data_IF_166626641910
#
_entry.id   IF_166626641910
#
_cell.length_a   1.000
_cell.length_b   1.000
_cell.length_c   1.000
_cell.angle_alpha   90.00
_cell.angle_beta   90.00
_cell.angle_gamma   90.00
#
_symmetry.space_group_name_H-M   'P 1'
#
loop_
_entity.id
_entity.type
_entity.pdbx_description
1 polymer ?
2 non-polymer ?
3 water ?
#
# COMPACT_ATOMS: atom_id res chain seq x y z
N UNK A 4 19.64 -17.69 -12.19
CA UNK A 4 20.04 -16.30 -12.43
C UNK A 4 19.27 -15.68 -13.58
N UNK A 5 19.86 -15.71 -14.78
CA UNK A 5 19.27 -15.09 -15.95
C UNK A 5 17.85 -15.60 -16.28
N UNK A 6 17.57 -16.87 -16.00
CA UNK A 6 16.24 -17.42 -16.22
C UNK A 6 15.25 -16.80 -15.24
N UNK A 7 15.54 -16.96 -13.95
CA UNK A 7 14.69 -16.45 -12.88
C UNK A 7 14.23 -15.03 -13.16
N UNK A 8 15.19 -14.11 -13.26
CA UNK A 8 14.87 -12.69 -13.47
C UNK A 8 14.05 -12.46 -14.72
N UNK A 9 14.34 -13.21 -15.77
CA UNK A 9 13.59 -13.08 -17.03
C UNK A 9 12.13 -13.43 -16.82
N UNK A 10 11.88 -14.44 -15.97
CA UNK A 10 10.53 -14.88 -15.69
C UNK A 10 9.76 -13.83 -14.90
N UNK A 11 10.43 -13.20 -13.94
CA UNK A 11 9.76 -12.23 -13.11
C UNK A 11 9.44 -10.98 -13.93
N UNK A 12 10.34 -10.62 -14.83
CA UNK A 12 10.09 -9.49 -15.73
C UNK A 12 8.86 -9.73 -16.59
N UNK A 13 8.72 -10.95 -17.10
CA UNK A 13 7.58 -11.28 -17.95
C UNK A 13 6.29 -11.07 -17.17
N UNK A 14 6.29 -11.45 -15.89
CA UNK A 14 5.13 -11.26 -15.04
C UNK A 14 4.85 -9.78 -14.79
N UNK A 15 5.91 -8.98 -14.64
CA UNK A 15 5.66 -7.57 -14.44
C UNK A 15 5.02 -6.99 -15.71
N UNK A 16 5.49 -7.45 -16.86
CA UNK A 16 4.92 -6.94 -18.11
C UNK A 16 3.45 -7.38 -18.26
N UNK A 17 3.12 -8.61 -17.88
CA UNK A 17 1.72 -9.01 -17.91
C UNK A 17 0.87 -8.12 -16.99
N UNK A 18 1.36 -7.88 -15.77
CA UNK A 18 0.62 -7.05 -14.82
C UNK A 18 0.47 -5.62 -15.34
N UNK A 19 1.49 -5.10 -16.03
CA UNK A 19 1.42 -3.75 -16.58
C UNK A 19 0.38 -3.66 -17.69
N UNK A 20 0.36 -4.66 -18.56
CA UNK A 20 -0.60 -4.69 -19.65
C UNK A 20 -2.03 -4.79 -19.10
N UNK A 21 -2.23 -5.60 -18.07
CA UNK A 21 -3.57 -5.72 -17.47
C UNK A 21 -4.00 -4.43 -16.80
N UNK A 22 -3.08 -3.77 -16.10
CA UNK A 22 -3.43 -2.51 -15.43
C UNK A 22 -3.78 -1.47 -16.47
N UNK A 23 -3.08 -1.51 -17.59
CA UNK A 23 -3.35 -0.58 -18.68
C UNK A 23 -4.75 -0.80 -19.23
N UNK A 24 -5.11 -2.07 -19.46
CA UNK A 24 -6.42 -2.41 -20.00
C UNK A 24 -7.51 -2.06 -18.99
N UNK A 25 -7.22 -2.27 -17.71
CA UNK A 25 -8.20 -1.90 -16.70
C UNK A 25 -8.43 -0.40 -16.73
N UNK A 26 -7.35 0.39 -16.83
CA UNK A 26 -7.49 1.83 -16.98
C UNK A 26 -8.32 2.20 -18.19
N UNK A 27 -8.07 1.50 -19.30
CA UNK A 27 -8.81 1.75 -20.54
C UNK A 27 -10.28 1.58 -20.27
N UNK A 28 -10.65 0.55 -19.52
CA UNK A 28 -12.05 0.29 -19.21
C UNK A 28 -12.62 1.41 -18.35
N UNK A 29 -11.84 1.85 -17.37
CA UNK A 29 -12.31 2.96 -16.53
C UNK A 29 -12.49 4.22 -17.37
N UNK A 30 -11.55 4.50 -18.27
CA UNK A 30 -11.64 5.67 -19.14
C UNK A 30 -12.97 5.65 -19.88
N UNK A 31 -13.34 4.47 -20.38
CA UNK A 31 -14.58 4.34 -21.13
C UNK A 31 -15.79 4.56 -20.25
N UNK A 32 -15.75 4.00 -19.05
CA UNK A 32 -16.86 4.04 -18.10
C UNK A 32 -17.07 5.42 -17.50
N UNK A 33 -16.00 6.23 -17.49
CA UNK A 33 -16.05 7.56 -16.90
C UNK A 33 -16.59 8.63 -17.84
N UNK A 34 -16.80 8.26 -19.10
CA UNK A 34 -17.32 9.22 -20.07
C UNK A 34 -18.84 9.36 -19.89
N UNK A 35 -19.38 10.47 -20.36
CA UNK A 35 -20.80 10.75 -20.18
C UNK A 35 -21.67 9.72 -20.89
N UNK A 36 -21.21 9.27 -22.05
CA UNK A 36 -21.89 8.23 -22.79
C UNK A 36 -20.94 7.07 -23.07
N UNK A 37 -20.82 6.13 -22.11
CA UNK A 37 -19.91 4.98 -22.33
C UNK A 37 -20.23 4.20 -23.60
N UNK A 38 -19.18 3.91 -24.36
CA UNK A 38 -19.25 3.21 -25.62
C UNK A 38 -19.24 1.70 -25.37
N UNK A 39 -20.40 1.05 -25.47
CA UNK A 39 -20.51 -0.34 -25.11
C UNK A 39 -19.68 -1.29 -25.97
N UNK A 40 -19.56 -0.99 -27.26
CA UNK A 40 -18.79 -1.82 -28.16
C UNK A 40 -17.29 -1.67 -27.83
N UNK A 41 -16.86 -0.45 -27.55
CA UNK A 41 -15.46 -0.23 -27.13
C UNK A 41 -15.16 -0.96 -25.83
N UNK A 42 -16.11 -0.88 -24.90
CA UNK A 42 -15.95 -1.54 -23.60
C UNK A 42 -15.79 -3.03 -23.79
N UNK A 43 -16.66 -3.64 -24.61
CA UNK A 43 -16.57 -5.07 -24.83
C UNK A 43 -15.21 -5.45 -25.44
N UNK A 44 -14.72 -4.66 -26.39
CA UNK A 44 -13.42 -4.92 -27.00
C UNK A 44 -12.35 -4.95 -25.93
N UNK A 45 -12.41 -3.97 -25.05
CA UNK A 45 -11.40 -3.89 -23.98
C UNK A 45 -11.51 -5.06 -23.00
N UNK A 46 -12.72 -5.52 -22.75
CA UNK A 46 -12.93 -6.62 -21.83
C UNK A 46 -12.34 -7.87 -22.43
N UNK A 47 -12.53 -8.03 -23.73
CA UNK A 47 -12.05 -9.20 -24.40
C UNK A 47 -10.53 -9.20 -24.42
N UNK A 48 -9.94 -8.01 -24.59
CA UNK A 48 -8.50 -7.87 -24.67
C UNK A 48 -7.91 -8.22 -23.28
N UNK A 49 -8.57 -7.78 -22.21
CA UNK A 49 -8.11 -8.13 -20.86
C UNK A 49 -8.16 -9.66 -20.66
N UNK A 50 -9.28 -10.28 -21.01
CA UNK A 50 -9.37 -11.73 -20.84
C UNK A 50 -8.24 -12.44 -21.61
N UNK A 51 -7.97 -11.98 -22.83
CA UNK A 51 -6.96 -12.63 -23.68
C UNK A 51 -5.57 -12.51 -23.07
N UNK A 52 -5.22 -11.31 -22.64
CA UNK A 52 -3.90 -11.05 -22.07
C UNK A 52 -3.75 -11.85 -20.78
N UNK A 53 -4.81 -11.90 -19.99
CA UNK A 53 -4.78 -12.61 -18.71
C UNK A 53 -4.60 -14.09 -18.94
N UNK A 54 -5.32 -14.64 -19.89
CA UNK A 54 -5.28 -16.09 -20.08
C UNK A 54 -3.93 -16.53 -20.64
N UNK A 55 -3.34 -15.69 -21.48
CA UNK A 55 -2.01 -15.94 -22.02
C UNK A 55 -1.01 -15.89 -20.89
N UNK A 56 -1.17 -14.90 -20.03
CA UNK A 56 -0.29 -14.75 -18.88
C UNK A 56 -0.37 -15.94 -17.94
N UNK A 57 -1.58 -16.41 -17.66
CA UNK A 57 -1.72 -17.56 -16.78
C UNK A 57 -1.15 -18.80 -17.45
N UNK A 58 -1.30 -18.89 -18.76
CA UNK A 58 -0.84 -20.05 -19.52
C UNK A 58 0.68 -20.19 -19.53
N UNK A 59 1.38 -19.07 -19.47
CA UNK A 59 2.83 -19.08 -19.71
C UNK A 59 3.70 -18.63 -18.55
N UNK A 60 3.08 -18.34 -17.41
CA UNK A 60 3.82 -17.89 -16.25
C UNK A 60 4.51 -19.06 -15.54
N UNK A 61 5.82 -18.94 -15.33
CA UNK A 61 6.63 -20.02 -14.76
C UNK A 61 6.55 -20.08 -13.23
N UNK A 62 6.72 -18.94 -12.56
CA UNK A 62 6.81 -18.92 -11.11
C UNK A 62 5.49 -19.33 -10.49
N UNK A 63 5.52 -20.32 -9.60
CA UNK A 63 4.29 -20.84 -8.99
C UNK A 63 3.50 -19.80 -8.20
N UNK A 64 4.19 -18.91 -7.49
CA UNK A 64 3.54 -17.88 -6.69
C UNK A 64 2.83 -16.89 -7.61
N UNK A 65 3.47 -16.59 -8.74
CA UNK A 65 2.85 -15.67 -9.68
C UNK A 65 1.67 -16.32 -10.41
N UNK A 66 1.77 -17.61 -10.68
CA UNK A 66 0.65 -18.34 -11.28
C UNK A 66 -0.58 -18.26 -10.38
N UNK A 67 -0.41 -18.59 -9.10
CA UNK A 67 -1.51 -18.51 -8.15
C UNK A 67 -2.08 -17.10 -8.05
N UNK A 68 -1.20 -16.09 -8.05
CA UNK A 68 -1.66 -14.70 -8.00
C UNK A 68 -2.53 -14.36 -9.22
N UNK A 69 -2.14 -14.85 -10.39
CA UNK A 69 -2.92 -14.61 -11.60
C UNK A 69 -4.28 -15.30 -11.58
N UNK A 70 -4.37 -16.42 -10.87
CA UNK A 70 -5.65 -17.11 -10.71
C UNK A 70 -6.57 -16.22 -9.88
N UNK A 71 -5.99 -15.53 -8.91
CA UNK A 71 -6.72 -14.57 -8.10
C UNK A 71 -7.19 -13.40 -8.94
N UNK A 72 -6.32 -12.93 -9.82
CA UNK A 72 -6.68 -11.85 -10.75
C UNK A 72 -7.87 -12.25 -11.61
N UNK A 73 -7.86 -13.49 -12.10
CA UNK A 73 -8.94 -14.00 -12.92
C UNK A 73 -10.26 -13.97 -12.17
N UNK A 74 -10.26 -14.43 -10.92
CA UNK A 74 -11.48 -14.46 -10.15
C UNK A 74 -11.96 -13.02 -9.94
N UNK A 75 -11.02 -12.12 -9.65
CA UNK A 75 -11.36 -10.75 -9.37
C UNK A 75 -11.90 -10.07 -10.62
N UNK A 76 -11.35 -10.45 -11.77
CA UNK A 76 -11.81 -9.87 -13.03
C UNK A 76 -13.21 -10.35 -13.39
N UNK A 77 -13.50 -11.61 -13.10
CA UNK A 77 -14.87 -12.11 -13.31
C UNK A 77 -15.83 -11.25 -12.47
N UNK A 78 -15.43 -10.94 -11.24
CA UNK A 78 -16.26 -10.09 -10.38
C UNK A 78 -16.43 -8.67 -10.92
N UNK A 79 -15.36 -8.07 -11.46
CA UNK A 79 -15.49 -6.75 -12.05
C UNK A 79 -16.49 -6.79 -13.21
N UNK A 80 -16.36 -7.80 -14.06
CA UNK A 80 -17.24 -7.93 -15.20
C UNK A 80 -18.67 -8.09 -14.72
N UNK A 81 -18.87 -8.89 -13.66
CA UNK A 81 -20.23 -9.16 -13.21
C UNK A 81 -20.90 -7.89 -12.69
N UNK A 82 -20.08 -6.93 -12.24
CA UNK A 82 -20.63 -5.70 -11.68
C UNK A 82 -20.61 -4.52 -12.64
N UNK A 83 -20.12 -4.75 -13.85
CA UNK A 83 -20.05 -3.65 -14.81
C UNK A 83 -21.42 -3.22 -15.34
N UNK A 84 -22.31 -4.18 -15.65
CA UNK A 84 -23.64 -3.73 -16.10
C UNK A 84 -24.32 -2.81 -15.09
N UNK A 85 -24.28 -3.18 -13.81
CA UNK A 85 -24.86 -2.36 -12.75
C UNK A 85 -24.33 -0.92 -12.78
N UNK A 86 -23.03 -0.77 -13.06
CA UNK A 86 -22.43 0.55 -13.14
C UNK A 86 -22.99 1.29 -14.36
N UNK A 87 -23.06 0.59 -15.48
CA UNK A 87 -23.53 1.17 -16.73
C UNK A 87 -25.00 1.54 -16.67
N UNK A 88 -25.74 0.84 -15.83
CA UNK A 88 -27.19 1.03 -15.71
C UNK A 88 -27.51 2.19 -14.77
N UNK A 89 -26.51 2.64 -14.02
CA UNK A 89 -26.70 3.72 -13.06
C UNK A 89 -26.80 5.07 -13.77
N UNK A 92 -24.63 11.81 -15.41
CA UNK A 92 -23.53 12.75 -15.61
C UNK A 92 -22.18 12.12 -15.27
N UNK A 93 -21.22 12.26 -16.19
CA UNK A 93 -19.86 11.77 -15.99
C UNK A 93 -18.89 12.49 -16.89
N UNK A 94 -18.21 13.50 -16.34
CA UNK A 94 -17.33 14.37 -17.10
C UNK A 94 -16.47 13.65 -18.16
N UNK A 95 -16.64 14.05 -19.42
CA UNK A 95 -15.67 13.65 -20.44
C UNK A 95 -14.32 14.23 -20.02
N UNK A 96 -14.37 15.46 -19.50
CA UNK A 96 -13.17 16.14 -19.03
C UNK A 96 -12.44 15.38 -17.93
N UNK A 97 -13.18 14.82 -16.98
CA UNK A 97 -12.55 14.01 -15.95
C UNK A 97 -11.91 12.76 -16.55
N UNK A 98 -12.67 12.04 -17.38
CA UNK A 98 -12.14 10.85 -18.04
C UNK A 98 -10.82 11.16 -18.79
N UNK A 99 -10.79 12.29 -19.50
CA UNK A 99 -9.61 12.64 -20.28
C UNK A 99 -8.42 12.99 -19.38
N UNK A 100 -8.68 13.72 -18.31
CA UNK A 100 -7.62 14.06 -17.37
C UNK A 100 -7.05 12.82 -16.70
N UNK A 101 -7.95 11.92 -16.30
CA UNK A 101 -7.55 10.67 -15.67
C UNK A 101 -6.65 9.90 -16.62
N UNK A 102 -7.08 9.81 -17.87
CA UNK A 102 -6.31 9.06 -18.84
C UNK A 102 -4.88 9.56 -18.95
N UNK A 103 -4.71 10.87 -19.09
CA UNK A 103 -3.39 11.45 -19.24
C UNK A 103 -2.54 11.22 -18.00
N UNK A 104 -3.13 11.40 -16.83
CA UNK A 104 -2.37 11.20 -15.59
C UNK A 104 -1.91 9.75 -15.43
N UNK A 105 -2.81 8.80 -15.64
CA UNK A 105 -2.43 7.41 -15.45
C UNK A 105 -1.36 6.94 -16.44
N UNK A 106 -1.39 7.46 -17.67
CA UNK A 106 -0.41 7.04 -18.66
C UNK A 106 0.96 7.55 -18.26
N UNK A 107 1.01 8.78 -17.77
CA UNK A 107 2.27 9.31 -17.32
C UNK A 107 2.87 8.51 -16.17
N UNK A 108 2.04 8.15 -15.20
CA UNK A 108 2.52 7.36 -14.08
C UNK A 108 3.01 5.99 -14.54
N UNK A 109 2.25 5.37 -15.45
CA UNK A 109 2.59 4.02 -15.91
C UNK A 109 3.87 4.06 -16.73
N UNK A 110 4.00 5.09 -17.56
CA UNK A 110 5.18 5.18 -18.42
C UNK A 110 6.44 5.44 -17.60
N UNK A 111 6.33 6.21 -16.53
CA UNK A 111 7.49 6.49 -15.68
C UNK A 111 7.93 5.22 -14.97
N UNK A 112 6.95 4.49 -14.46
CA UNK A 112 7.20 3.22 -13.81
C UNK A 112 7.99 2.31 -14.74
N UNK A 113 7.53 2.21 -15.99
CA UNK A 113 8.13 1.27 -16.95
C UNK A 113 9.48 1.75 -17.44
N UNK A 114 9.68 3.06 -17.41
CA UNK A 114 10.97 3.60 -17.77
C UNK A 114 11.99 3.15 -16.74
N UNK A 115 11.59 3.18 -15.47
CA UNK A 115 12.44 2.73 -14.38
C UNK A 115 12.62 1.20 -14.36
N UNK A 116 11.58 0.46 -14.71
CA UNK A 116 11.64 -1.00 -14.83
C UNK A 116 12.67 -1.40 -15.88
N UNK A 117 12.56 -0.80 -17.06
CA UNK A 117 13.52 -1.03 -18.13
C UNK A 117 14.94 -0.72 -17.66
N UNK A 118 15.12 0.43 -17.03
CA UNK A 118 16.42 0.82 -16.50
C UNK A 118 17.03 -0.31 -15.69
N UNK A 119 16.27 -0.84 -14.74
CA UNK A 119 16.73 -1.94 -13.92
C UNK A 119 17.20 -3.10 -14.79
N UNK A 120 16.42 -3.40 -15.82
CA UNK A 120 16.72 -4.51 -16.72
C UNK A 120 18.00 -4.25 -17.53
N UNK A 121 18.04 -3.14 -18.25
CA UNK A 121 19.14 -2.84 -19.16
C UNK A 121 20.50 -2.80 -18.48
N UNK B 1 29.52 -5.16 -4.80
CA UNK B 1 29.32 -3.83 -5.37
C UNK B 1 28.12 -3.12 -4.75
N UNK B 2 28.35 -2.47 -3.62
CA UNK B 2 27.32 -1.64 -3.00
C UNK B 2 26.94 -0.51 -3.94
N UNK B 3 27.82 -0.24 -4.90
CA UNK B 3 27.54 0.70 -5.98
C UNK B 3 26.33 0.21 -6.76
N UNK B 4 26.41 -1.02 -7.28
CA UNK B 4 25.28 -1.63 -7.97
C UNK B 4 24.01 -1.54 -7.14
N UNK B 5 24.13 -1.87 -5.86
CA UNK B 5 23.00 -1.82 -4.95
C UNK B 5 22.47 -0.40 -4.86
N UNK B 6 23.38 0.58 -4.92
CA UNK B 6 23.00 1.98 -4.93
C UNK B 6 22.17 2.32 -6.17
N UNK B 7 22.61 1.83 -7.33
CA UNK B 7 21.88 2.07 -8.57
C UNK B 7 20.49 1.45 -8.52
N UNK B 8 20.44 0.15 -8.24
CA UNK B 8 19.17 -0.55 -8.14
C UNK B 8 18.19 0.20 -7.24
N UNK B 9 18.64 0.54 -6.03
CA UNK B 9 17.80 1.23 -5.06
C UNK B 9 17.21 2.52 -5.63
N UNK B 10 17.88 3.12 -6.60
CA UNK B 10 17.40 4.34 -7.23
C UNK B 10 16.17 4.06 -8.09
N UNK B 11 16.34 3.18 -9.08
CA UNK B 11 15.24 2.79 -9.93
C UNK B 11 14.09 2.27 -9.09
N UNK B 12 14.42 1.54 -8.04
CA UNK B 12 13.38 0.98 -7.17
C UNK B 12 12.66 2.10 -6.42
N UNK B 13 13.38 3.20 -6.16
CA UNK B 13 12.79 4.37 -5.52
C UNK B 13 11.77 5.03 -6.45
N UNK B 14 12.17 5.25 -7.70
CA UNK B 14 11.27 5.81 -8.71
C UNK B 14 10.09 4.87 -8.92
N UNK B 15 10.36 3.57 -8.99
CA UNK B 15 9.28 2.60 -9.11
C UNK B 15 8.35 2.69 -7.92
N UNK B 16 8.92 2.87 -6.74
CA UNK B 16 8.17 2.97 -5.49
C UNK B 16 7.29 4.21 -5.45
N UNK B 17 7.83 5.37 -5.81
CA UNK B 17 7.02 6.58 -5.86
C UNK B 17 5.88 6.39 -6.85
N UNK B 18 6.19 5.94 -8.06
CA UNK B 18 5.15 5.72 -9.07
C UNK B 18 4.06 4.78 -8.55
N UNK B 19 4.49 3.72 -7.87
CA UNK B 19 3.55 2.74 -7.33
C UNK B 19 2.63 3.38 -6.29
N UNK B 20 3.22 4.20 -5.43
CA UNK B 20 2.46 4.89 -4.38
C UNK B 20 1.42 5.83 -5.01
N UNK B 21 1.85 6.58 -6.01
CA UNK B 21 0.95 7.54 -6.66
C UNK B 21 -0.17 6.83 -7.40
N UNK B 22 0.15 5.73 -8.07
CA UNK B 22 -0.90 4.97 -8.72
C UNK B 22 -1.88 4.35 -7.69
N UNK B 23 -1.35 3.94 -6.55
CA UNK B 23 -2.21 3.41 -5.49
C UNK B 23 -3.16 4.51 -5.01
N UNK B 24 -2.63 5.70 -4.80
CA UNK B 24 -3.46 6.82 -4.35
C UNK B 24 -4.47 7.25 -5.41
N UNK B 25 -4.06 7.23 -6.67
CA UNK B 25 -5.02 7.54 -7.71
C UNK B 25 -6.16 6.50 -7.69
N UNK B 26 -5.81 5.23 -7.56
CA UNK B 26 -6.81 4.17 -7.45
C UNK B 26 -7.73 4.43 -6.27
N UNK B 27 -7.15 4.77 -5.13
CA UNK B 27 -7.95 5.08 -3.94
C UNK B 27 -8.99 6.12 -4.27
N UNK B 28 -8.58 7.12 -5.07
CA UNK B 28 -9.47 8.21 -5.39
C UNK B 28 -10.57 7.80 -6.36
N UNK B 29 -10.23 6.96 -7.33
CA UNK B 29 -11.22 6.44 -8.25
C UNK B 29 -12.23 5.59 -7.48
N UNK B 30 -11.73 4.75 -6.57
CA UNK B 30 -12.61 3.91 -5.75
C UNK B 30 -13.63 4.79 -5.01
N UNK B 31 -13.15 5.85 -4.38
CA UNK B 31 -14.03 6.80 -3.68
C UNK B 31 -15.06 7.42 -4.62
N UNK B 32 -14.62 7.77 -5.81
CA UNK B 32 -15.48 8.45 -6.77
C UNK B 32 -16.50 7.48 -7.40
N UNK B 33 -16.20 6.19 -7.38
CA UNK B 33 -17.09 5.20 -7.98
C UNK B 33 -18.17 4.73 -6.99
N UNK B 34 -18.02 5.11 -5.72
CA UNK B 34 -19.05 4.79 -4.73
C UNK B 34 -20.29 5.67 -4.88
N UNK B 35 -21.45 5.18 -4.45
CA UNK B 35 -22.68 5.90 -4.74
C UNK B 35 -22.87 7.11 -3.83
N UNK B 36 -22.09 7.18 -2.77
CA UNK B 36 -22.04 8.37 -1.93
C UNK B 36 -20.59 8.68 -1.57
N UNK B 37 -19.89 9.38 -2.48
CA UNK B 37 -18.45 9.63 -2.30
C UNK B 37 -18.12 10.36 -1.01
N UNK B 38 -17.17 9.81 -0.27
CA UNK B 38 -16.68 10.41 0.96
C UNK B 38 -15.78 11.61 0.64
N UNK B 39 -16.34 12.81 0.72
CA UNK B 39 -15.63 14.03 0.37
C UNK B 39 -14.38 14.31 1.18
N UNK B 40 -14.45 14.08 2.49
CA UNK B 40 -13.30 14.27 3.36
C UNK B 40 -12.20 13.27 3.04
N UNK B 41 -12.59 12.02 2.81
CA UNK B 41 -11.63 11.00 2.40
C UNK B 41 -10.97 11.35 1.06
N UNK B 42 -11.73 11.90 0.14
CA UNK B 42 -11.15 12.31 -1.14
C UNK B 42 -10.09 13.39 -0.90
N UNK B 43 -10.43 14.38 -0.10
CA UNK B 43 -9.52 15.46 0.27
C UNK B 43 -8.24 14.90 0.88
N UNK B 44 -8.37 13.97 1.82
CA UNK B 44 -7.19 13.38 2.44
C UNK B 44 -6.30 12.68 1.40
N UNK B 45 -6.94 11.93 0.51
CA UNK B 45 -6.20 11.19 -0.50
C UNK B 45 -5.49 12.13 -1.48
N UNK B 46 -6.14 13.23 -1.84
CA UNK B 46 -5.50 14.21 -2.72
C UNK B 46 -4.30 14.82 -2.03
N UNK B 47 -4.44 15.12 -0.74
CA UNK B 47 -3.32 15.64 0.04
C UNK B 47 -2.15 14.66 0.05
N UNK B 48 -2.46 13.39 0.26
CA UNK B 48 -1.46 12.34 0.28
C UNK B 48 -0.79 12.24 -1.08
N UNK B 49 -1.57 12.29 -2.15
CA UNK B 49 -0.96 12.25 -3.49
C UNK B 49 0.04 13.40 -3.67
N UNK B 50 -0.34 14.62 -3.29
CA UNK B 50 0.57 15.75 -3.47
C UNK B 50 1.82 15.62 -2.60
N UNK B 51 1.66 15.11 -1.38
CA UNK B 51 2.80 14.92 -0.49
C UNK B 51 3.79 13.92 -1.09
N UNK B 52 3.28 12.76 -1.47
CA UNK B 52 4.09 11.70 -2.07
C UNK B 52 4.77 12.18 -3.34
N UNK B 53 4.07 12.93 -4.17
CA UNK B 53 4.68 13.44 -5.40
C UNK B 53 5.81 14.41 -5.08
N UNK B 54 5.57 15.36 -4.19
CA UNK B 54 6.61 16.34 -3.88
C UNK B 54 7.83 15.70 -3.23
N UNK B 55 7.60 14.75 -2.34
CA UNK B 55 8.72 14.02 -1.73
C UNK B 55 9.47 13.21 -2.78
N UNK B 56 8.74 12.70 -3.77
CA UNK B 56 9.35 11.99 -4.87
C UNK B 56 10.20 12.92 -5.73
N UNK B 57 9.71 14.14 -5.94
CA UNK B 57 10.43 15.09 -6.77
C UNK B 57 11.71 15.51 -6.08
N UNK B 58 11.64 15.60 -4.76
CA UNK B 58 12.79 16.04 -3.97
C UNK B 58 13.85 14.95 -3.92
N UNK B 59 13.44 13.72 -4.21
CA UNK B 59 14.32 12.57 -4.09
C UNK B 59 14.90 12.08 -5.41
N UNK B 60 14.82 12.91 -6.44
CA UNK B 60 15.38 12.53 -7.74
C UNK B 60 16.59 13.39 -8.06
N UNK B 61 17.34 12.95 -9.06
CA UNK B 61 18.60 13.61 -9.43
C UNK B 61 18.60 14.03 -10.89
N UNK B 62 17.98 13.22 -11.74
CA UNK B 62 17.85 13.53 -13.15
C UNK B 62 16.70 14.51 -13.38
N UNK B 63 17.01 15.65 -13.99
CA UNK B 63 15.99 16.66 -14.22
C UNK B 63 14.98 16.22 -15.28
N UNK B 64 15.28 15.09 -15.93
CA UNK B 64 14.30 14.48 -16.83
C UNK B 64 13.32 13.66 -16.00
N UNK B 65 13.79 13.12 -14.88
CA UNK B 65 12.89 12.45 -13.96
C UNK B 65 12.07 13.51 -13.25
N UNK B 66 12.72 14.61 -12.91
CA UNK B 66 12.02 15.75 -12.32
C UNK B 66 11.02 16.31 -13.32
N UNK B 67 11.40 16.24 -14.59
CA UNK B 67 10.53 16.71 -15.67
C UNK B 67 9.28 15.85 -15.75
N UNK B 68 9.44 14.54 -15.63
CA UNK B 68 8.32 13.62 -15.73
C UNK B 68 7.40 13.80 -14.54
N UNK B 69 7.99 14.03 -13.36
CA UNK B 69 7.20 14.23 -12.15
C UNK B 69 6.51 15.59 -12.17
N UNK B 70 7.13 16.57 -12.82
CA UNK B 70 6.47 17.86 -13.03
C UNK B 70 5.29 17.68 -13.98
N UNK B 71 5.42 16.77 -14.94
CA UNK B 71 4.34 16.46 -15.84
C UNK B 71 3.21 15.79 -15.08
N UNK B 72 3.58 14.90 -14.15
CA UNK B 72 2.59 14.26 -13.29
C UNK B 72 1.88 15.33 -12.44
N UNK B 73 2.65 16.28 -11.90
CA UNK B 73 2.08 17.38 -11.13
C UNK B 73 1.03 18.16 -11.92
N UNK B 74 1.40 18.57 -13.12
CA UNK B 74 0.49 19.32 -13.99
C UNK B 74 -0.75 18.50 -14.35
N UNK B 75 -0.55 17.20 -14.59
CA UNK B 75 -1.66 16.33 -14.94
C UNK B 75 -2.59 16.14 -13.74
N UNK B 76 -2.02 16.08 -12.56
CA UNK B 76 -2.82 15.88 -11.37
C UNK B 76 -3.64 17.13 -11.09
N UNK B 77 -3.03 18.28 -11.39
CA UNK B 77 -3.74 19.56 -11.31
C UNK B 77 -4.94 19.58 -12.23
N UNK B 78 -4.76 19.08 -13.45
CA UNK B 78 -5.88 18.99 -14.39
C UNK B 78 -6.96 18.03 -13.88
N UNK B 79 -6.54 16.89 -13.31
CA UNK B 79 -7.52 15.94 -12.78
C UNK B 79 -8.36 16.61 -11.70
N UNK B 80 -7.69 17.38 -10.84
CA UNK B 80 -8.39 18.14 -9.81
C UNK B 80 -9.36 19.16 -10.37
N UNK B 81 -8.92 19.88 -11.41
CA UNK B 81 -9.75 20.89 -12.05
C UNK B 81 -11.07 20.28 -12.52
N UNK B 82 -11.04 19.00 -12.86
CA UNK B 82 -12.21 18.34 -13.43
C UNK B 82 -12.87 17.39 -12.43
N UNK B 83 -12.46 17.46 -11.17
CA UNK B 83 -12.94 16.52 -10.16
C UNK B 83 -14.32 16.92 -9.63
N UNK B 84 -15.33 16.09 -9.91
CA UNK B 84 -16.72 16.28 -9.47
C UNK B 84 -17.05 15.35 -8.31
N UNK B 92 -23.74 6.67 -12.76
CA UNK B 92 -22.37 7.18 -12.78
C UNK B 92 -21.49 6.42 -11.80
N UNK B 93 -22.10 5.90 -10.74
CA UNK B 93 -21.39 5.19 -9.69
C UNK B 93 -22.14 3.95 -9.21
N UNK B 94 -21.45 3.09 -8.46
CA UNK B 94 -22.01 1.84 -7.99
C UNK B 94 -21.07 1.19 -6.96
N UNK B 95 -21.60 0.90 -5.78
CA UNK B 95 -20.77 0.38 -4.70
C UNK B 95 -20.17 -1.00 -5.00
N UNK B 96 -20.97 -1.85 -5.65
CA UNK B 96 -20.49 -3.18 -6.01
C UNK B 96 -19.32 -3.13 -7.01
N UNK B 97 -19.46 -2.27 -7.99
CA UNK B 97 -18.38 -2.10 -8.98
C UNK B 97 -17.14 -1.54 -8.28
N UNK B 98 -17.34 -0.52 -7.45
CA UNK B 98 -16.21 0.11 -6.76
C UNK B 98 -15.41 -0.93 -5.98
N UNK B 99 -16.11 -1.79 -5.25
CA UNK B 99 -15.47 -2.85 -4.47
C UNK B 99 -14.73 -3.89 -5.37
N UNK B 100 -15.39 -4.31 -6.44
CA UNK B 100 -14.78 -5.28 -7.36
C UNK B 100 -13.54 -4.68 -8.03
N UNK B 101 -13.65 -3.43 -8.47
CA UNK B 101 -12.50 -2.71 -9.03
C UNK B 101 -11.37 -2.62 -8.03
N UNK B 102 -11.71 -2.27 -6.80
CA UNK B 102 -10.68 -2.16 -5.78
C UNK B 102 -9.92 -3.47 -5.59
N UNK B 103 -10.66 -4.58 -5.50
CA UNK B 103 -10.05 -5.88 -5.33
C UNK B 103 -9.12 -6.22 -6.48
N UNK B 104 -9.60 -5.98 -7.69
CA UNK B 104 -8.81 -6.33 -8.86
C UNK B 104 -7.54 -5.49 -8.91
N UNK B 105 -7.68 -4.18 -8.69
CA UNK B 105 -6.50 -3.31 -8.87
C UNK B 105 -5.47 -3.61 -7.77
N UNK B 106 -5.93 -3.97 -6.58
CA UNK B 106 -4.99 -4.35 -5.53
C UNK B 106 -4.22 -5.61 -5.88
N UNK B 107 -4.93 -6.60 -6.41
CA UNK B 107 -4.28 -7.84 -6.82
C UNK B 107 -3.23 -7.65 -7.92
N UNK B 108 -3.57 -6.80 -8.88
CA UNK B 108 -2.62 -6.50 -9.95
C UNK B 108 -1.41 -5.77 -9.40
N UNK B 109 -1.64 -4.77 -8.54
CA UNK B 109 -0.54 -4.00 -7.95
C UNK B 109 0.32 -4.93 -7.13
N UNK B 110 -0.33 -5.81 -6.37
CA UNK B 110 0.44 -6.69 -5.50
C UNK B 110 1.25 -7.71 -6.29
N UNK B 111 0.70 -8.18 -7.42
CA UNK B 111 1.38 -9.14 -8.27
C UNK B 111 2.63 -8.50 -8.85
N UNK B 112 2.50 -7.24 -9.27
CA UNK B 112 3.64 -6.54 -9.83
C UNK B 112 4.75 -6.44 -8.79
N UNK B 113 4.36 -6.13 -7.55
CA UNK B 113 5.34 -5.92 -6.50
C UNK B 113 5.96 -7.24 -6.04
N UNK B 114 5.21 -8.33 -6.16
CA UNK B 114 5.73 -9.66 -5.86
C UNK B 114 6.81 -10.06 -6.84
N UNK B 115 6.57 -9.83 -8.13
CA UNK B 115 7.53 -10.15 -9.18
C UNK B 115 8.77 -9.27 -9.05
N UNK B 116 8.58 -8.01 -8.69
CA UNK B 116 9.70 -7.08 -8.53
C UNK B 116 10.58 -7.52 -7.37
N UNK B 117 9.95 -7.89 -6.27
CA UNK B 117 10.69 -8.41 -5.12
C UNK B 117 11.43 -9.65 -5.57
N UNK B 118 10.78 -10.43 -6.43
CA UNK B 118 11.38 -11.62 -6.97
C UNK B 118 12.70 -11.33 -7.67
N UNK B 119 12.75 -10.21 -8.38
CA UNK B 119 13.96 -9.82 -9.10
C UNK B 119 15.04 -9.34 -8.15
N UNK B 120 14.67 -8.61 -7.11
CA UNK B 120 15.64 -8.12 -6.13
C UNK B 120 16.43 -9.28 -5.55
N UNK B 121 15.73 -10.32 -5.11
CA UNK B 121 16.39 -11.50 -4.55
C UNK B 121 17.24 -12.23 -5.59
N UNK B 122 16.98 -11.95 -6.87
CA UNK B 122 17.76 -12.52 -7.95
C UNK B 122 18.84 -11.54 -8.42
N UNK B 123 18.92 -10.40 -7.73
CA UNK B 123 20.02 -9.47 -7.91
C UNK B 123 20.84 -9.48 -6.63
N UNK B 124 20.36 -10.27 -5.67
CA UNK B 124 21.12 -10.59 -4.47
C UNK B 124 22.10 -11.71 -4.80
N UNK B 125 21.60 -12.70 -5.55
CA UNK B 125 22.43 -13.81 -5.99
C UNK B 125 23.14 -13.46 -7.29
N UNK B 126 23.80 -12.31 -7.30
CA UNK B 126 24.52 -11.85 -8.48
C UNK B 126 26.00 -12.20 -8.39
N UNK C 1 -30.55 2.27 10.29
CA UNK C 1 -29.20 2.32 10.84
C UNK C 1 -28.53 0.94 10.82
N UNK C 2 -29.35 -0.11 10.88
CA UNK C 2 -28.83 -1.48 11.05
C UNK C 2 -27.82 -1.94 10.00
N UNK C 3 -28.07 -1.69 8.72
CA UNK C 3 -27.09 -2.02 7.69
C UNK C 3 -25.82 -1.20 7.87
N UNK C 4 -25.98 0.05 8.28
CA UNK C 4 -24.85 0.92 8.55
C UNK C 4 -24.00 0.34 9.68
N UNK C 5 -24.68 -0.04 10.76
CA UNK C 5 -24.02 -0.60 11.94
C UNK C 5 -23.25 -1.87 11.60
N UNK C 6 -23.88 -2.75 10.82
CA UNK C 6 -23.26 -4.00 10.44
C UNK C 6 -22.02 -3.73 9.61
N UNK C 7 -22.14 -2.82 8.64
CA UNK C 7 -21.03 -2.51 7.76
C UNK C 7 -19.84 -1.92 8.54
N UNK C 8 -20.14 -0.98 9.42
CA UNK C 8 -19.12 -0.35 10.24
C UNK C 8 -18.43 -1.40 11.11
N UNK C 9 -19.24 -2.28 11.68
CA UNK C 9 -18.71 -3.33 12.55
C UNK C 9 -17.76 -4.24 11.78
N UNK C 10 -18.15 -4.60 10.56
CA UNK C 10 -17.30 -5.45 9.71
C UNK C 10 -15.97 -4.78 9.38
N UNK C 11 -15.99 -3.48 9.06
CA UNK C 11 -14.74 -2.80 8.76
C UNK C 11 -13.86 -2.68 10.01
N UNK C 12 -14.48 -2.49 11.16
CA UNK C 12 -13.69 -2.49 12.38
C UNK C 12 -13.12 -3.89 12.65
N UNK C 13 -13.85 -4.93 12.24
CA UNK C 13 -13.32 -6.30 12.38
C UNK C 13 -12.05 -6.45 11.54
N UNK C 14 -12.04 -5.86 10.35
CA UNK C 14 -10.84 -5.87 9.52
C UNK C 14 -9.71 -5.07 10.15
N UNK C 15 -10.06 -3.94 10.77
CA UNK C 15 -9.06 -3.13 11.47
C UNK C 15 -8.45 -3.98 12.58
N UNK C 16 -9.31 -4.71 13.30
CA UNK C 16 -8.82 -5.59 14.38
C UNK C 16 -7.82 -6.61 13.84
N UNK C 17 -8.12 -7.19 12.69
CA UNK C 17 -7.17 -8.12 12.08
C UNK C 17 -5.85 -7.44 11.75
N UNK C 18 -5.91 -6.27 11.11
CA UNK C 18 -4.65 -5.62 10.77
C UNK C 18 -3.86 -5.25 12.02
N UNK C 19 -4.54 -4.81 13.07
CA UNK C 19 -3.85 -4.43 14.30
C UNK C 19 -3.21 -5.61 15.00
N UNK C 20 -3.93 -6.74 15.02
CA UNK C 20 -3.38 -7.94 15.66
C UNK C 20 -2.21 -8.49 14.85
N UNK C 21 -2.29 -8.42 13.52
CA UNK C 21 -1.18 -8.87 12.69
C UNK C 21 0.05 -7.97 12.85
N UNK C 22 -0.19 -6.66 12.94
CA UNK C 22 0.92 -5.73 13.16
C UNK C 22 1.59 -6.04 14.50
N UNK C 23 0.79 -6.39 15.51
CA UNK C 23 1.34 -6.69 16.83
C UNK C 23 2.16 -7.97 16.79
N UNK C 24 1.68 -8.96 16.04
CA UNK C 24 2.41 -10.22 15.97
C UNK C 24 3.70 -10.07 15.16
N UNK C 25 3.67 -9.27 14.10
CA UNK C 25 4.89 -9.02 13.33
C UNK C 25 5.90 -8.35 14.24
N UNK C 26 5.45 -7.38 15.01
CA UNK C 26 6.32 -6.73 15.97
C UNK C 26 6.88 -7.71 17.00
N UNK C 27 6.05 -8.62 17.50
CA UNK C 27 6.51 -9.63 18.46
C UNK C 27 7.67 -10.41 17.86
N UNK C 28 7.53 -10.72 16.56
CA UNK C 28 8.50 -11.56 15.85
C UNK C 28 9.82 -10.84 15.62
N UNK C 29 9.76 -9.57 15.25
CA UNK C 29 10.97 -8.78 15.10
C UNK C 29 11.69 -8.65 16.43
N UNK C 30 10.92 -8.43 17.50
CA UNK C 30 11.51 -8.30 18.84
C UNK C 30 12.27 -9.58 19.22
N UNK C 31 11.63 -10.73 19.00
CA UNK C 31 12.28 -12.02 19.23
C UNK C 31 13.55 -12.15 18.38
N UNK C 32 13.46 -11.74 17.13
CA UNK C 32 14.57 -11.91 16.20
C UNK C 32 15.74 -10.99 16.53
N UNK C 33 15.46 -9.92 17.27
CA UNK C 33 16.49 -8.96 17.63
C UNK C 33 17.21 -9.30 18.93
N UNK C 34 16.75 -10.34 19.61
CA UNK C 34 17.37 -10.73 20.88
C UNK C 34 18.67 -11.48 20.64
N UNK C 35 19.54 -11.51 21.65
CA UNK C 35 20.80 -12.24 21.56
C UNK C 35 20.59 -13.72 21.27
N UNK C 36 19.75 -14.37 22.06
CA UNK C 36 19.40 -15.76 21.80
C UNK C 36 17.91 -15.87 21.58
N UNK C 37 17.48 -15.85 20.30
CA UNK C 37 16.07 -15.91 19.93
C UNK C 37 15.42 -17.24 20.30
N UNK C 38 14.28 -17.19 20.98
CA UNK C 38 13.58 -18.42 21.33
C UNK C 38 12.84 -18.93 20.11
N UNK C 39 13.25 -20.10 19.62
CA UNK C 39 12.67 -20.70 18.43
C UNK C 39 11.23 -21.10 18.63
N UNK C 40 10.89 -21.55 19.83
CA UNK C 40 9.53 -22.00 20.11
C UNK C 40 8.58 -20.80 20.27
N UNK C 41 9.09 -19.72 20.87
CA UNK C 41 8.32 -18.49 20.95
C UNK C 41 8.06 -17.92 19.56
N UNK C 42 9.10 -17.91 18.73
CA UNK C 42 8.96 -17.42 17.36
C UNK C 42 7.93 -18.23 16.59
N UNK C 43 7.90 -19.52 16.89
CA UNK C 43 7.03 -20.46 16.21
C UNK C 43 5.58 -20.22 16.59
N UNK C 44 5.33 -20.10 17.90
CA UNK C 44 4.00 -19.78 18.41
C UNK C 44 3.48 -18.50 17.79
N UNK C 45 4.33 -17.49 17.69
CA UNK C 45 3.94 -16.20 17.14
C UNK C 45 3.56 -16.32 15.67
N UNK C 46 4.38 -17.04 14.92
CA UNK C 46 4.12 -17.21 13.49
C UNK C 46 2.84 -18.01 13.27
N UNK C 47 2.61 -19.01 14.13
CA UNK C 47 1.36 -19.77 14.11
C UNK C 47 0.16 -18.87 14.36
N UNK C 48 0.31 -17.97 15.33
CA UNK C 48 -0.72 -16.98 15.65
C UNK C 48 -0.98 -16.05 14.47
N UNK C 49 0.09 -15.55 13.84
CA UNK C 49 -0.05 -14.67 12.68
C UNK C 49 -0.84 -15.38 11.59
N UNK C 50 -0.45 -16.62 11.29
CA UNK C 50 -1.14 -17.37 10.25
C UNK C 50 -2.60 -17.60 10.60
N UNK C 51 -2.85 -17.91 11.85
CA UNK C 51 -4.20 -18.21 12.33
C UNK C 51 -5.12 -17.00 12.29
N UNK C 52 -4.61 -15.87 12.73
CA UNK C 52 -5.38 -14.63 12.71
C UNK C 52 -5.69 -14.25 11.27
N UNK C 53 -4.70 -14.40 10.40
CA UNK C 53 -4.86 -14.04 9.00
C UNK C 53 -5.90 -14.92 8.33
N UNK C 54 -5.78 -16.23 8.55
CA UNK C 54 -6.66 -17.19 7.90
C UNK C 54 -8.09 -17.04 8.40
N UNK C 55 -8.25 -16.72 9.69
CA UNK C 55 -9.58 -16.46 10.20
C UNK C 55 -10.14 -15.19 9.55
N UNK C 56 -9.30 -14.17 9.44
CA UNK C 56 -9.69 -12.95 8.74
C UNK C 56 -10.21 -13.27 7.34
N UNK C 57 -9.47 -14.10 6.62
CA UNK C 57 -9.84 -14.47 5.26
C UNK C 57 -11.17 -15.20 5.21
N UNK C 58 -11.35 -16.14 6.13
CA UNK C 58 -12.56 -16.95 6.14
C UNK C 58 -13.78 -16.12 6.50
N UNK C 59 -13.55 -14.96 7.14
CA UNK C 59 -14.63 -14.21 7.76
C UNK C 59 -14.95 -12.88 7.10
N UNK C 60 -14.25 -12.58 6.01
CA UNK C 60 -14.48 -11.33 5.30
C UNK C 60 -15.22 -11.58 4.00
N UNK C 61 -16.25 -10.78 3.73
CA UNK C 61 -17.02 -10.91 2.51
C UNK C 61 -16.48 -9.93 1.48
N UNK C 62 -16.13 -8.74 1.96
CA UNK C 62 -15.61 -7.68 1.12
C UNK C 62 -14.49 -8.21 0.21
N UNK C 63 -14.63 -8.04 -1.11
CA UNK C 63 -13.67 -8.58 -2.07
C UNK C 63 -12.39 -7.75 -2.23
N UNK C 64 -12.47 -6.46 -1.94
CA UNK C 64 -11.28 -5.67 -1.75
C UNK C 64 -10.50 -6.14 -0.52
N UNK C 65 -11.19 -6.41 0.58
CA UNK C 65 -10.49 -6.85 1.78
C UNK C 65 -9.94 -8.28 1.58
N UNK C 66 -10.64 -9.08 0.78
CA UNK C 66 -10.13 -10.39 0.37
C UNK C 66 -8.79 -10.23 -0.36
N UNK C 67 -8.76 -9.30 -1.32
CA UNK C 67 -7.53 -9.05 -2.09
C UNK C 67 -6.42 -8.62 -1.16
N UNK C 68 -6.75 -7.70 -0.23
CA UNK C 68 -5.73 -7.22 0.69
C UNK C 68 -5.21 -8.34 1.58
N UNK C 69 -6.11 -9.19 2.06
CA UNK C 69 -5.66 -10.25 2.93
C UNK C 69 -4.79 -11.25 2.16
N UNK C 70 -5.19 -11.54 0.93
CA UNK C 70 -4.40 -12.47 0.12
C UNK C 70 -3.02 -11.89 -0.12
N UNK C 71 -2.94 -10.57 -0.27
CA UNK C 71 -1.66 -9.91 -0.50
C UNK C 71 -0.74 -10.04 0.71
N UNK C 72 -1.32 -9.91 1.91
CA UNK C 72 -0.56 -10.13 3.15
C UNK C 72 -0.12 -11.58 3.26
N UNK C 73 -1.03 -12.49 2.88
CA UNK C 73 -0.76 -13.92 2.97
C UNK C 73 0.44 -14.26 2.08
N UNK C 74 0.41 -13.84 0.82
CA UNK C 74 1.50 -14.12 -0.10
C UNK C 74 2.80 -13.62 0.52
N UNK C 75 2.79 -12.39 1.01
CA UNK C 75 3.95 -11.81 1.67
C UNK C 75 4.39 -12.54 2.95
N UNK C 76 3.44 -13.03 3.75
CA UNK C 76 3.79 -13.65 5.02
C UNK C 76 4.28 -15.11 4.96
N UNK C 77 3.51 -16.01 4.34
CA UNK C 77 3.95 -17.38 4.21
C UNK C 77 5.40 -17.32 3.74
N UNK C 78 5.62 -16.43 2.78
CA UNK C 78 6.97 -16.11 2.31
C UNK C 78 7.93 -15.84 3.48
N UNK C 79 7.50 -14.99 4.42
CA UNK C 79 8.34 -14.65 5.57
C UNK C 79 8.52 -15.83 6.55
N UNK C 80 7.43 -16.51 6.90
CA UNK C 80 7.49 -17.64 7.83
C UNK C 80 8.40 -18.71 7.24
N UNK C 81 8.44 -18.74 5.92
CA UNK C 81 9.28 -19.68 5.18
C UNK C 81 10.74 -19.46 5.50
N UNK C 82 11.11 -18.19 5.68
CA UNK C 82 12.52 -17.84 5.77
C UNK C 82 13.03 -17.71 7.21
N UNK C 83 12.11 -17.55 8.16
CA UNK C 83 12.52 -17.32 9.55
C UNK C 83 13.34 -18.46 10.18
N UNK C 84 12.91 -19.72 9.99
CA UNK C 84 13.71 -20.76 10.64
C UNK C 84 15.20 -20.65 10.26
N UNK C 85 15.47 -20.13 9.06
CA UNK C 85 16.84 -19.91 8.62
C UNK C 85 17.38 -18.57 9.12
N UNK C 94 21.30 -7.35 19.67
CA UNK C 94 21.46 -6.69 20.96
C UNK C 94 20.17 -6.71 21.80
N UNK C 95 20.28 -7.23 23.01
CA UNK C 95 19.12 -7.36 23.90
C UNK C 95 18.54 -5.99 24.26
N UNK C 96 19.43 -5.04 24.53
CA UNK C 96 19.03 -3.67 24.81
C UNK C 96 18.27 -3.05 23.65
N UNK C 97 18.79 -3.21 22.44
CA UNK C 97 18.11 -2.65 21.28
C UNK C 97 16.76 -3.31 21.10
N UNK C 98 16.71 -4.61 21.38
CA UNK C 98 15.48 -5.38 21.22
C UNK C 98 14.38 -4.82 22.10
N UNK C 99 14.72 -4.55 23.36
CA UNK C 99 13.71 -4.07 24.29
C UNK C 99 13.34 -2.62 23.98
N UNK C 100 14.30 -1.82 23.52
CA UNK C 100 13.98 -0.44 23.13
C UNK C 100 13.07 -0.42 21.90
N UNK C 101 13.34 -1.33 20.97
CA UNK C 101 12.51 -1.44 19.78
C UNK C 101 11.09 -1.83 20.18
N UNK C 102 11.01 -2.76 21.12
CA UNK C 102 9.71 -3.23 21.62
C UNK C 102 8.90 -2.08 22.20
N UNK C 103 9.55 -1.29 23.06
CA UNK C 103 8.88 -0.18 23.69
C UNK C 103 8.36 0.79 22.65
N UNK C 104 9.20 1.09 21.65
CA UNK C 104 8.82 2.06 20.65
C UNK C 104 7.65 1.56 19.77
N UNK C 105 7.72 0.32 19.32
CA UNK C 105 6.65 -0.17 18.44
C UNK C 105 5.33 -0.28 19.22
N UNK C 106 5.41 -0.56 20.52
CA UNK C 106 4.20 -0.59 21.33
C UNK C 106 3.61 0.80 21.49
N UNK C 107 4.47 1.81 21.62
CA UNK C 107 3.97 3.19 21.76
C UNK C 107 3.32 3.64 20.44
N UNK C 108 3.87 3.18 19.31
CA UNK C 108 3.29 3.48 17.99
C UNK C 108 1.98 2.76 17.83
N UNK C 109 1.91 1.52 18.33
CA UNK C 109 0.67 0.76 18.27
C UNK C 109 -0.41 1.47 19.08
N UNK C 110 -0.04 1.93 20.27
CA UNK C 110 -0.96 2.70 21.13
C UNK C 110 -1.48 3.97 20.45
N UNK C 111 -0.59 4.68 19.77
CA UNK C 111 -0.97 5.90 19.06
C UNK C 111 -2.01 5.59 18.00
N UNK C 112 -1.78 4.51 17.26
CA UNK C 112 -2.72 4.12 16.20
C UNK C 112 -4.07 3.74 16.78
N UNK C 113 -4.06 2.94 17.84
CA UNK C 113 -5.30 2.45 18.44
C UNK C 113 -6.09 3.63 18.96
N UNK C 114 -5.38 4.58 19.55
CA UNK C 114 -6.03 5.73 20.17
C UNK C 114 -6.78 6.53 19.12
N UNK C 115 -6.13 6.76 17.99
CA UNK C 115 -6.73 7.50 16.90
C UNK C 115 -7.93 6.72 16.41
N UNK C 116 -7.76 5.41 16.26
CA UNK C 116 -8.86 4.55 15.83
C UNK C 116 -10.03 4.62 16.81
N UNK C 117 -9.74 4.57 18.11
CA UNK C 117 -10.80 4.71 19.11
C UNK C 117 -11.46 6.08 18.97
N UNK C 118 -10.64 7.10 18.74
CA UNK C 118 -11.13 8.45 18.56
C UNK C 118 -12.11 8.56 17.41
N UNK C 119 -11.80 7.89 16.31
CA UNK C 119 -12.68 7.90 15.14
C UNK C 119 -13.99 7.15 15.42
N UNK C 120 -13.93 6.15 16.29
CA UNK C 120 -15.13 5.44 16.71
C UNK C 120 -16.02 6.32 17.58
N UNK C 121 -15.40 7.04 18.52
CA UNK C 121 -16.10 7.83 19.52
C UNK C 121 -17.13 8.81 18.95
N UNK C 122 -16.75 9.52 17.90
CA UNK C 122 -17.65 10.48 17.28
C UNK C 122 -18.14 10.01 15.91
N UNK D 2 -20.07 19.78 11.14
CA UNK D 2 -18.72 20.22 10.78
C UNK D 2 -17.83 20.26 12.02
N UNK D 3 -18.44 20.55 13.16
CA UNK D 3 -17.76 20.50 14.45
C UNK D 3 -16.96 19.21 14.56
N UNK D 4 -17.65 18.09 14.38
CA UNK D 4 -17.01 16.79 14.45
C UNK D 4 -16.21 16.48 13.19
N UNK D 5 -16.59 17.10 12.07
CA UNK D 5 -15.90 16.89 10.81
C UNK D 5 -14.42 17.23 10.92
N UNK D 6 -14.12 18.45 11.35
CA UNK D 6 -12.74 18.88 11.55
C UNK D 6 -12.09 18.05 12.66
N UNK D 7 -12.89 17.71 13.66
CA UNK D 7 -12.46 16.86 14.76
C UNK D 7 -11.93 15.54 14.23
N UNK D 8 -12.74 14.86 13.43
CA UNK D 8 -12.35 13.59 12.82
C UNK D 8 -11.15 13.77 11.92
N UNK D 9 -11.10 14.86 11.18
CA UNK D 9 -9.94 15.10 10.30
C UNK D 9 -8.63 14.99 11.08
N UNK D 10 -8.63 15.48 12.31
CA UNK D 10 -7.41 15.44 13.13
C UNK D 10 -7.04 14.00 13.52
N UNK D 11 -8.03 13.19 13.85
CA UNK D 11 -7.77 11.78 14.16
C UNK D 11 -7.14 11.06 12.96
N UNK D 12 -7.67 11.32 11.77
CA UNK D 12 -7.09 10.72 10.57
C UNK D 12 -5.66 11.22 10.37
N UNK D 13 -5.41 12.49 10.68
CA UNK D 13 -4.05 13.02 10.59
C UNK D 13 -3.10 12.29 11.54
N UNK D 14 -3.57 11.98 12.74
CA UNK D 14 -2.75 11.24 13.68
C UNK D 14 -2.46 9.83 13.19
N UNK D 15 -3.46 9.23 12.56
CA UNK D 15 -3.28 7.90 11.98
C UNK D 15 -2.19 7.98 10.93
N UNK D 16 -2.27 8.98 10.08
CA UNK D 16 -1.25 9.17 9.04
C UNK D 16 0.15 9.32 9.62
N UNK D 17 0.28 10.10 10.67
CA UNK D 17 1.56 10.26 11.37
C UNK D 17 2.07 8.92 11.88
N UNK D 18 1.17 8.15 12.51
CA UNK D 18 1.56 6.85 13.06
C UNK D 18 2.03 5.91 11.95
N UNK D 19 1.36 5.93 10.79
CA UNK D 19 1.76 5.06 9.68
C UNK D 19 3.14 5.47 9.16
N UNK D 20 3.37 6.76 9.02
CA UNK D 20 4.65 7.26 8.51
C UNK D 20 5.79 6.88 9.43
N UNK D 21 5.54 7.03 10.73
CA UNK D 21 6.55 6.70 11.71
C UNK D 21 6.83 5.20 11.72
N UNK D 22 5.78 4.38 11.62
CA UNK D 22 5.99 2.94 11.60
C UNK D 22 6.82 2.55 10.38
N UNK D 23 6.55 3.20 9.24
CA UNK D 23 7.33 2.88 8.05
C UNK D 23 8.76 3.35 8.17
N UNK D 24 9.00 4.51 8.79
CA UNK D 24 10.38 4.97 9.00
C UNK D 24 11.13 4.07 9.98
N UNK D 25 10.41 3.55 10.97
CA UNK D 25 11.04 2.64 11.92
C UNK D 25 11.49 1.36 11.21
N UNK D 26 10.62 0.80 10.37
CA UNK D 26 11.01 -0.35 9.58
C UNK D 26 12.18 -0.04 8.68
N UNK D 27 12.21 1.17 8.12
CA UNK D 27 13.32 1.58 7.24
C UNK D 27 14.65 1.52 7.98
N UNK D 28 14.66 2.02 9.21
CA UNK D 28 15.85 2.02 10.06
C UNK D 28 16.29 0.60 10.40
N UNK D 29 15.32 -0.29 10.64
CA UNK D 29 15.64 -1.67 10.92
C UNK D 29 16.36 -2.33 9.75
N UNK D 30 15.84 -2.11 8.53
CA UNK D 30 16.52 -2.62 7.32
C UNK D 30 17.93 -2.07 7.17
N UNK D 31 18.12 -0.77 7.39
CA UNK D 31 19.46 -0.18 7.30
C UNK D 31 20.43 -0.83 8.29
N UNK D 32 19.93 -1.12 9.48
CA UNK D 32 20.76 -1.67 10.56
C UNK D 32 21.05 -3.15 10.43
N UNK D 33 20.16 -3.88 9.74
CA UNK D 33 20.30 -5.34 9.64
C UNK D 33 21.24 -5.73 8.52
N UNK D 34 21.67 -4.76 7.73
CA UNK D 34 22.72 -5.00 6.77
C UNK D 34 23.97 -5.43 7.54
N UNK D 35 25.06 -5.63 6.80
CA UNK D 35 26.27 -6.20 7.40
C UNK D 35 27.26 -5.10 7.77
N UNK D 36 27.37 -4.10 6.89
CA UNK D 36 28.04 -2.84 7.22
C UNK D 36 27.02 -1.72 7.01
N UNK D 37 26.29 -1.37 8.08
CA UNK D 37 25.17 -0.43 7.97
C UNK D 37 25.60 0.94 7.45
N UNK D 38 24.82 1.48 6.51
CA UNK D 38 25.04 2.81 5.97
C UNK D 38 24.67 3.85 7.03
N UNK D 39 25.65 4.28 7.81
CA UNK D 39 25.39 5.20 8.90
C UNK D 39 24.81 6.53 8.48
N UNK D 40 25.18 7.00 7.29
CA UNK D 40 24.68 8.28 6.80
C UNK D 40 23.20 8.18 6.52
N UNK D 41 22.81 7.07 5.90
CA UNK D 41 21.41 6.84 5.59
C UNK D 41 20.62 6.68 6.87
N UNK D 42 21.20 6.00 7.84
CA UNK D 42 20.54 5.83 9.14
C UNK D 42 20.24 7.18 9.77
N UNK D 43 21.23 8.06 9.80
CA UNK D 43 21.05 9.36 10.43
C UNK D 43 19.98 10.20 9.73
N UNK D 44 19.94 10.15 8.40
CA UNK D 44 18.90 10.85 7.65
C UNK D 44 17.50 10.31 7.97
N UNK D 45 17.39 8.99 8.07
CA UNK D 45 16.13 8.35 8.48
C UNK D 45 15.73 8.72 9.90
N UNK D 46 16.69 8.78 10.81
CA UNK D 46 16.41 9.22 12.17
C UNK D 46 15.90 10.64 12.19
N UNK D 47 16.52 11.51 11.39
CA UNK D 47 16.07 12.89 11.28
C UNK D 47 14.64 12.97 10.73
N UNK D 48 14.35 12.14 9.74
CA UNK D 48 13.01 12.13 9.15
C UNK D 48 11.99 11.72 10.21
N UNK D 49 12.31 10.70 10.98
CA UNK D 49 11.42 10.24 12.05
C UNK D 49 11.19 11.39 13.02
N UNK D 50 12.27 12.02 13.48
CA UNK D 50 12.14 13.15 14.40
C UNK D 50 11.25 14.24 13.79
N UNK D 51 11.44 14.54 12.51
CA UNK D 51 10.67 15.61 11.89
C UNK D 51 9.18 15.30 11.76
N UNK D 52 8.87 14.06 11.42
CA UNK D 52 7.46 13.65 11.27
C UNK D 52 6.79 13.69 12.64
N UNK D 53 7.52 13.22 13.65
CA UNK D 53 7.01 13.18 15.02
C UNK D 53 6.73 14.59 15.52
N UNK D 54 7.67 15.50 15.30
CA UNK D 54 7.51 16.86 15.81
C UNK D 54 6.36 17.63 15.17
N UNK D 55 6.14 17.47 13.87
CA UNK D 55 5.01 18.13 13.23
C UNK D 55 3.68 17.50 13.64
N UNK D 56 3.71 16.20 13.95
CA UNK D 56 2.52 15.54 14.46
C UNK D 56 2.16 16.17 15.80
N UNK D 57 3.18 16.37 16.63
CA UNK D 57 3.02 16.93 17.95
C UNK D 57 2.46 18.37 17.89
N UNK D 58 2.82 19.10 16.84
CA UNK D 58 2.46 20.51 16.73
C UNK D 58 1.03 20.72 16.28
N UNK D 59 0.45 19.72 15.64
CA UNK D 59 -0.88 19.86 15.08
C UNK D 59 -1.95 19.07 15.84
N UNK D 60 -1.52 18.11 16.64
CA UNK D 60 -2.48 17.20 17.27
C UNK D 60 -3.32 17.89 18.34
N UNK D 61 -4.64 17.74 18.25
CA UNK D 61 -5.56 18.41 19.14
C UNK D 61 -6.04 17.52 20.29
N UNK D 62 -6.26 16.24 20.00
CA UNK D 62 -6.77 15.34 21.01
C UNK D 62 -5.77 15.15 22.17
N UNK D 63 -6.25 15.31 23.40
CA UNK D 63 -5.37 15.25 24.57
C UNK D 63 -4.77 13.87 24.75
N UNK D 64 -5.55 12.84 24.47
CA UNK D 64 -5.07 11.47 24.54
C UNK D 64 -3.95 11.28 23.51
N UNK D 65 -4.17 11.75 22.28
CA UNK D 65 -3.16 11.58 21.23
C UNK D 65 -1.89 12.38 21.52
N UNK D 66 -2.04 13.56 22.12
CA UNK D 66 -0.86 14.29 22.56
C UNK D 66 -0.02 13.47 23.53
N UNK D 67 -0.68 12.84 24.50
CA UNK D 67 0.03 12.02 25.46
C UNK D 67 0.74 10.85 24.76
N UNK D 68 0.05 10.24 23.80
CA UNK D 68 0.60 9.09 23.06
C UNK D 68 1.83 9.51 22.27
N UNK D 69 1.76 10.70 21.67
CA UNK D 69 2.92 11.20 20.92
C UNK D 69 4.11 11.50 21.81
N UNK D 70 3.85 12.04 23.01
CA UNK D 70 4.93 12.23 23.98
C UNK D 70 5.55 10.88 24.37
N UNK D 71 4.72 9.86 24.50
CA UNK D 71 5.18 8.51 24.76
C UNK D 71 6.07 7.99 23.63
N UNK D 72 5.65 8.22 22.38
CA UNK D 72 6.47 7.82 21.23
C UNK D 72 7.82 8.55 21.27
N UNK D 73 7.78 9.85 21.58
CA UNK D 73 9.02 10.64 21.60
C UNK D 73 10.00 10.08 22.64
N UNK D 74 9.51 9.82 23.84
CA UNK D 74 10.36 9.25 24.88
C UNK D 74 10.94 7.90 24.46
N UNK D 75 10.12 7.04 23.87
CA UNK D 75 10.58 5.71 23.47
C UNK D 75 11.56 5.82 22.30
N UNK D 76 11.36 6.80 21.43
CA UNK D 76 12.28 6.95 20.30
C UNK D 76 13.67 7.38 20.79
N UNK D 77 13.71 8.23 21.80
CA UNK D 77 15.01 8.64 22.31
C UNK D 77 15.72 7.42 22.88
N UNK D 78 14.97 6.56 23.56
CA UNK D 78 15.55 5.36 24.12
C UNK D 78 16.04 4.46 23.01
N UNK D 79 15.28 4.39 21.91
CA UNK D 79 15.73 3.59 20.80
C UNK D 79 17.04 4.14 20.23
N UNK D 80 17.12 5.46 20.05
CA UNK D 80 18.33 6.07 19.51
C UNK D 80 19.51 5.84 20.45
N UNK D 81 19.25 5.86 21.75
CA UNK D 81 20.31 5.65 22.73
C UNK D 81 20.88 4.24 22.63
N UNK D 82 20.06 3.27 22.21
CA UNK D 82 20.50 1.87 22.14
C UNK D 82 20.93 1.41 20.76
N UNK D 83 20.89 2.32 19.79
CA UNK D 83 21.33 1.99 18.43
C UNK D 83 22.87 1.89 18.29
N UNK D 84 23.63 2.78 18.96
CA UNK D 84 25.09 2.66 18.82
C UNK D 84 25.63 1.26 19.17
N UNK D 85 25.00 0.59 20.13
CA UNK D 85 25.43 -0.74 20.54
C UNK D 85 25.16 -1.76 19.45
N UNK D 86 23.99 -1.64 18.82
CA UNK D 86 23.58 -2.55 17.76
C UNK D 86 24.56 -2.49 16.59
N UNK D 87 25.38 -1.45 16.56
CA UNK D 87 26.41 -1.31 15.53
C UNK D 87 27.59 -2.22 15.82
N UNK D 95 19.83 -7.91 3.50
CA UNK D 95 19.38 -7.37 2.23
C UNK D 95 18.04 -7.97 1.81
N UNK D 96 18.01 -9.29 1.70
CA UNK D 96 16.89 -10.01 1.11
C UNK D 96 15.74 -10.33 2.04
N UNK D 97 16.04 -10.58 3.30
CA UNK D 97 15.00 -10.70 4.33
C UNK D 97 14.31 -9.35 4.38
N UNK D 98 15.08 -8.31 4.10
CA UNK D 98 14.60 -6.95 4.08
C UNK D 98 13.73 -6.69 2.84
N UNK D 99 14.06 -7.34 1.72
CA UNK D 99 13.24 -7.22 0.52
C UNK D 99 11.84 -7.76 0.78
N UNK D 100 11.78 -8.87 1.51
CA UNK D 100 10.51 -9.50 1.84
C UNK D 100 9.79 -8.72 2.92
N UNK D 101 10.53 -8.35 3.95
CA UNK D 101 9.98 -7.60 5.08
C UNK D 101 9.35 -6.32 4.55
N UNK D 102 9.99 -5.72 3.55
CA UNK D 102 9.43 -4.51 2.95
C UNK D 102 8.10 -4.77 2.26
N UNK D 103 8.01 -5.89 1.57
CA UNK D 103 6.76 -6.27 0.94
C UNK D 103 5.64 -6.48 1.95
N UNK D 104 5.95 -7.22 3.03
CA UNK D 104 4.95 -7.60 4.02
C UNK D 104 4.43 -6.36 4.75
N UNK D 105 5.34 -5.49 5.18
CA UNK D 105 4.88 -4.29 5.88
C UNK D 105 4.05 -3.35 5.00
N UNK D 106 4.36 -3.28 3.70
CA UNK D 106 3.55 -2.48 2.79
C UNK D 106 2.17 -3.11 2.59
N UNK D 107 2.12 -4.45 2.50
CA UNK D 107 0.82 -5.12 2.32
C UNK D 107 -0.03 -4.96 3.58
N UNK D 108 0.61 -4.93 4.76
CA UNK D 108 -0.16 -4.76 6.01
C UNK D 108 -0.71 -3.33 6.05
N UNK D 109 0.09 -2.38 5.58
CA UNK D 109 -0.36 -1.00 5.52
C UNK D 109 -1.54 -0.87 4.55
N UNK D 110 -1.45 -1.54 3.41
CA UNK D 110 -2.57 -1.57 2.46
C UNK D 110 -3.86 -2.07 3.12
N UNK D 111 -3.73 -3.13 3.92
CA UNK D 111 -4.89 -3.73 4.55
C UNK D 111 -5.49 -2.75 5.55
N UNK D 112 -4.62 -2.10 6.32
CA UNK D 112 -5.07 -1.14 7.31
C UNK D 112 -5.73 0.08 6.64
N UNK D 113 -5.13 0.56 5.56
CA UNK D 113 -5.69 1.72 4.86
C UNK D 113 -7.05 1.41 4.24
N UNK D 114 -7.22 0.18 3.76
CA UNK D 114 -8.46 -0.21 3.15
C UNK D 114 -9.57 -0.31 4.18
N UNK D 115 -9.25 -0.86 5.34
CA UNK D 115 -10.25 -0.97 6.38
C UNK D 115 -10.66 0.43 6.85
N UNK D 116 -9.66 1.31 6.99
CA UNK D 116 -9.91 2.70 7.39
C UNK D 116 -10.79 3.40 6.36
N UNK D 117 -10.57 3.10 5.09
CA UNK D 117 -11.39 3.72 4.05
C UNK D 117 -12.83 3.27 4.23
N UNK D 118 -13.00 2.01 4.61
CA UNK D 118 -14.32 1.46 4.84
C UNK D 118 -15.00 2.13 6.02
N UNK D 119 -14.26 2.32 7.11
CA UNK D 119 -14.81 2.98 8.30
C UNK D 119 -15.23 4.41 7.97
N UNK D 120 -14.39 5.10 7.22
CA UNK D 120 -14.69 6.48 6.81
C UNK D 120 -15.95 6.56 5.96
N UNK D 121 -16.11 5.63 5.04
CA UNK D 121 -17.30 5.59 4.19
C UNK D 121 -18.54 5.41 5.04
N UNK D 122 -18.48 4.47 5.98
CA UNK D 122 -19.63 4.12 6.83
C UNK D 122 -20.01 5.22 7.82
N UNK D 123 -19.01 5.81 8.49
CA UNK D 123 -19.30 6.89 9.43
C UNK D 123 -20.00 8.04 8.73
N UNK D 124 -19.52 8.41 7.55
CA UNK D 124 -20.11 9.49 6.78
C UNK D 124 -21.42 9.06 6.11
N UNK D 125 -21.89 7.87 6.47
CA UNK D 125 -23.17 7.37 5.96
C UNK D 125 -24.27 7.48 7.01
X LIG E 1 -5.85 3.47 -11.50
X LIG E 1 -4.44 3.37 -11.46
X LIG E 1 -6.44 2.09 -11.75
X LIG E 1 -5.62 1.10 -11.16
X LIG E 1 -6.55 1.85 -13.26
X LIG E 1 -5.53 2.57 -13.92
X LIG F 1 -24.31 1.29 -5.19
X LIG F 1 -25.37 2.19 -5.37
X LIG F 1 -24.83 -0.12 -4.83
X LIG F 1 -24.82 -0.29 -3.42
X LIG F 1 -23.95 -1.17 -5.49
X LIG F 1 -23.99 -2.38 -4.78
X LIG G 1 14.63 -3.28 -3.88
X LIG G 1 13.92 -2.87 -2.73
X LIG G 1 16.08 -2.80 -3.76
X LIG G 1 16.32 -2.40 -2.43
X LIG G 1 17.03 -3.92 -4.15
X LIG G 1 16.85 -4.24 -5.51
X LIG H 1 7.98 -2.04 12.93
X LIG H 1 8.81 -2.40 11.84
X LIG H 1 7.24 -3.30 13.40
X LIG H 1 6.77 -3.11 14.70
X LIG H 1 6.05 -3.52 12.47
X LIG H 1 6.51 -3.37 11.15
#
# INVERSE_FOLDING_TARGET
>A
SNAQEQRMSHHYATIEVSQQLLQLLGDQLVILLRETPDGQALERSQNDFRRVLEQGRANTVDSAEQAALDGVRDAYLQLQAHTPALLEAPXADNDGFSEAFNGLRLRLQDLQQLALAGISEAETSARHRA
>B
SNAQEQRMSHHYATIEVSQQLLQLLGDQLVILLRETPDGQALERSQNDFRRVLEQGRANTVDSAEQAALDGVRDAYLQLQAHTPALLEAPXADNDGFSEAFNGLRLRLQDLQQLALAGISEAETSARHRA
>C
SNAQEQRMSHHYATIEVSQQLLQLLGDQLVILLRETPDGQALERSQNDFRRVLEQGRANTVDSAEQAALDGVRDAYLQLQAHTPALLEAPXADNDGFSEAFNGLRLRLQDLQQLALAGISEAETSARHRA
>D
SNAQEQRMSHHYATIEVSQQLLQLLGDQLVILLRETPDGQALERSQNDFRRVLEQGRANTVDSAEQAALDGVRDAYLQLQAHTPALLEAPXADNDGFSEAFNGLRLRLQDLQQLALAGISEAETSARHRA
>E hetero
1 GOL C1 O1 C2 O2 C3 O3
>F hetero
1 GOL C1 O1 C2 O2 C3 O3
>G hetero
1 GOL C1 O1 C2 O2 C3 O3
>H hetero
1 GOL C1 O1 C2 O2 C3 O3
#
